data_IF_178237745863
#
_entry.id   IF_178237745863
#
_cell.length_a   1.000
_cell.length_b   1.000
_cell.length_c   1.000
_cell.angle_alpha   90.00
_cell.angle_beta   90.00
_cell.angle_gamma   90.00
#
_symmetry.space_group_name_H-M   'P 1'
#
loop_
_entity.id
_entity.type
_entity.pdbx_description
1 polymer ?
#
# COMPACT_ATOMS: atom_id res chain seq x y z
N UNK A 1 -2.83 1.17 -10.28
CA UNK A 1 -2.67 0.01 -9.18
C UNK A 1 -2.83 0.78 -8.08
N UNK A 2 -4.34 0.52 -7.63
CA UNK A 2 -4.40 0.51 -6.22
C UNK A 2 -3.72 -0.36 -5.45
N UNK A 3 -3.45 0.21 -4.26
CA UNK A 3 -3.03 -0.80 -3.13
C UNK A 3 -3.86 -1.25 -2.27
N UNK A 4 -4.61 -1.80 -2.59
CA UNK A 4 -5.86 -2.61 -2.00
C UNK A 4 -5.56 -3.68 -0.70
N UNK A 5 -5.16 -3.12 0.34
CA UNK A 5 -4.94 -3.67 2.04
C UNK A 5 -5.93 -5.18 2.11
N UNK A 6 -5.61 -6.26 1.30
CA UNK A 6 -7.27 -6.54 1.73
C UNK A 6 -8.27 -6.01 0.39
N UNK A 7 -9.30 -6.36 -0.01
CA UNK A 7 -10.31 -6.17 -1.13
C UNK A 7 -11.31 -5.55 -0.30
N UNK A 8 -10.73 -4.64 1.57
CA UNK A 8 -12.07 -4.08 1.67
C UNK A 8 -11.26 -2.35 1.73
N UNK A 9 -12.53 -1.64 1.55
CA UNK A 9 -11.83 0.04 1.42
C UNK A 9 -11.80 0.72 2.71
N UNK A 10 -10.77 1.61 3.26
CA UNK A 10 -11.22 2.59 5.08
C UNK A 10 -10.00 2.51 5.27
N UNK A 11 -9.82 2.94 6.73
CA UNK A 11 -8.55 2.84 7.38
C UNK A 11 -8.51 1.58 8.38
N UNK A 12 -7.13 1.32 8.14
CA UNK A 12 -6.66 0.28 8.97
C UNK A 12 -5.81 0.86 10.47
N UNK A 13 -5.98 0.11 11.75
CA UNK A 13 -5.11 0.17 12.41
C UNK A 13 -4.14 -0.08 12.57
N UNK A 14 -2.90 0.39 13.38
CA UNK A 14 -1.64 -0.47 13.45
C UNK A 14 -1.36 -2.05 13.94
N UNK A 15 -0.89 -3.01 13.12
CA UNK A 15 -0.97 -3.93 13.76
C UNK A 15 -2.43 -5.08 12.62
N UNK A 16 -2.68 -4.20 11.68
CA UNK A 16 -3.57 -4.91 10.92
C UNK A 16 -2.65 -6.02 10.29
N UNK A 17 -3.46 -7.55 10.03
CA UNK A 17 -2.90 -7.91 8.80
C UNK A 17 -3.44 -8.12 7.81
N UNK A 18 -2.68 -8.11 6.57
CA UNK A 18 -2.91 -7.58 5.47
C UNK A 18 -2.12 -8.86 4.09
N UNK A 19 -3.17 -8.87 3.11
CA UNK A 19 -2.59 -9.60 1.79
C UNK A 19 -2.32 -8.74 0.66
N UNK A 20 -1.29 -8.98 0.03
CA UNK A 20 -1.02 -8.44 -1.05
C UNK A 20 -1.58 -8.79 -2.14
N UNK A 21 -2.36 -7.58 -2.98
CA UNK A 21 -2.54 -8.10 -4.25
C UNK A 21 -2.54 -7.11 -5.18
N UNK A 22 -2.62 -7.40 -6.42
CA UNK A 22 -2.77 -6.42 -7.98
C UNK A 22 -1.08 -5.89 -8.10
N UNK A 23 -0.10 -6.90 -7.63
CA UNK A 23 1.45 -7.02 -7.71
C UNK A 23 1.72 -6.77 -9.02
N UNK A 24 3.00 -5.92 -9.48
CA UNK A 24 3.39 -5.41 -10.82
C UNK A 24 4.59 -6.30 -10.57
N UNK A 25 4.99 -6.70 -11.93
CA UNK A 25 6.53 -7.38 -12.35
C UNK A 25 7.42 -7.19 -11.79
N UNK A 26 7.87 -6.12 -11.01
CA UNK A 26 9.06 -5.42 -10.54
C UNK A 26 8.76 -5.35 -8.90
N UNK A 27 7.72 -5.94 -8.48
CA UNK A 27 7.37 -5.55 -6.38
C UNK A 27 8.11 -6.57 -6.12
N UNK A 28 8.55 -6.04 -5.29
CA UNK A 28 9.37 -7.22 -4.05
C UNK A 28 8.72 -8.31 -3.61
N UNK A 29 7.66 -8.26 -3.85
CA UNK A 29 6.82 -9.42 -3.01
C UNK A 29 4.83 -9.33 -3.87
N UNK A 30 5.23 -10.65 -4.18
CA UNK A 30 3.79 -10.82 -5.09
C UNK A 30 2.79 -10.87 -4.25
N UNK A 31 1.65 -11.46 -4.97
CA UNK A 31 -0.28 -11.61 -4.38
C UNK A 31 0.29 -12.87 -3.90
N UNK A 32 -0.59 -12.48 -2.85
CA UNK A 32 -0.67 -13.10 -1.47
C UNK A 32 0.32 -13.39 -0.64
N UNK A 33 1.49 -12.20 -0.65
CA UNK A 33 2.51 -12.09 0.42
C UNK A 33 1.43 -11.29 1.89
N UNK A 34 2.01 -12.17 3.08
CA UNK A 34 1.39 -11.40 3.99
C UNK A 34 2.08 -10.50 4.67
N UNK A 35 1.77 -9.35 5.40
CA UNK A 35 1.95 -8.32 5.94
C UNK A 35 1.89 -7.66 6.86
N UNK A 36 1.92 -6.91 8.07
CA UNK A 36 1.77 -6.11 9.05
C UNK A 36 1.66 -4.69 9.04
N UNK A 37 0.68 -4.07 9.36
CA UNK A 37 0.35 -2.40 8.95
C UNK A 37 1.49 -1.88 10.43
N UNK A 38 2.27 -1.51 10.15
CA UNK A 38 3.24 -0.59 11.04
C UNK A 38 3.35 0.52 11.74
N UNK A 39 2.43 1.32 10.37
CA UNK A 39 2.42 2.70 10.32
C UNK A 39 1.11 3.39 9.44
N UNK A 40 0.87 4.68 9.33
CA UNK A 40 0.01 5.10 8.23
C UNK A 40 0.49 6.91 8.52
N UNK A 41 0.27 7.33 7.43
CA UNK A 41 0.64 8.49 6.85
C UNK A 41 -1.14 9.29 6.54
N UNK A 42 -1.51 9.96 7.29
CA UNK A 42 -2.51 11.08 6.80
C UNK A 42 -3.51 10.83 8.19
N UNK A 43 -4.67 11.45 8.33
CA UNK A 43 -5.32 11.18 6.54
C UNK A 43 -4.98 12.72 6.20
N UNK A 44 -4.88 12.60 4.72
CA UNK A 44 -4.70 13.64 3.79
C UNK A 44 -5.41 14.73 3.99
N UNK A 45 -4.95 16.07 3.78
CA UNK A 45 -5.83 17.08 3.85
C UNK A 45 -6.41 17.06 2.04
N UNK A 46 -7.54 18.02 1.89
CA UNK A 46 -7.93 18.35 0.57
C UNK A 46 -7.40 18.52 -0.46
N UNK A 47 -5.94 18.98 -0.20
CA UNK A 47 -4.89 19.66 -1.15
C UNK A 47 -4.01 18.91 -1.42
N UNK A 48 -3.70 18.10 -0.26
CA UNK A 48 -3.23 16.28 -0.67
C UNK A 48 -3.59 16.06 -1.24
N UNK A 49 -4.37 15.51 -1.41
CA UNK A 49 -5.30 13.85 -1.85
C UNK A 49 -5.15 15.00 -3.24
N UNK A 50 -5.70 15.93 -3.67
CA UNK A 50 -5.61 16.54 -5.25
C UNK A 50 -4.37 16.55 -5.51
N UNK A 51 -3.32 16.51 -4.95
CA UNK A 51 -2.06 16.38 -5.44
C UNK A 51 -1.44 15.35 -5.45
N UNK A 52 -1.90 14.12 -4.97
CA UNK A 52 -1.74 13.03 -5.22
C UNK A 52 -2.40 12.04 -5.69
N UNK A 53 -3.96 12.72 -6.39
CA UNK A 53 -4.75 11.62 -7.25
C UNK A 53 -4.25 12.60 -8.51
N UNK A 54 -3.93 13.51 -8.91
CA UNK A 54 -2.70 13.70 -10.10
C UNK A 54 -1.63 12.65 -10.74
N UNK A 55 -0.71 12.96 -9.51
CA UNK A 55 0.59 11.82 -9.49
C UNK A 55 -0.13 9.86 -9.84
N UNK A 56 -1.35 9.75 -9.45
CA UNK A 56 -1.91 8.65 -9.41
C UNK A 56 -2.52 8.40 -10.56
N UNK A 57 -3.54 9.55 -11.39
CA UNK A 57 -3.84 9.53 -12.50
C UNK A 57 -3.01 9.12 -13.54
N UNK A 58 -1.86 9.98 -13.34
CA UNK A 58 -0.58 9.68 -14.37
C UNK A 58 0.02 8.43 -14.20
N UNK A 59 0.11 7.39 -13.37
CA UNK A 59 0.33 6.04 -13.48
C UNK A 59 -0.64 5.57 -13.66
N UNK A 60 -2.12 5.87 -14.42
CA UNK A 60 -3.59 5.01 -14.63
C UNK A 60 -4.08 4.69 -13.66
N UNK A 61 -3.96 5.16 -12.67
CA UNK A 61 -4.54 4.75 -11.03
C UNK A 61 -5.78 5.70 -10.83
N UNK A 62 -6.55 5.39 -11.02
CA UNK A 62 -8.11 5.55 -10.61
C UNK A 62 -8.63 5.25 -9.20
N UNK A 63 -8.96 5.94 -7.95
CA UNK A 63 -8.96 5.97 -7.03
C UNK A 63 -9.07 6.99 -6.10
N UNK A 64 -9.59 6.94 -5.01
CA UNK A 64 -9.38 8.38 -3.96
C UNK A 64 -8.05 7.61 -2.47
N UNK A 65 -7.08 8.78 -2.81
CA UNK A 65 -5.93 8.01 -1.39
C UNK A 65 -6.44 9.12 -0.08
N UNK A 66 -7.07 8.67 0.76
CA UNK A 66 -6.80 8.96 2.49
C UNK A 66 -5.63 8.61 3.12
N UNK A 67 -4.69 7.88 2.95
CA UNK A 67 -4.22 7.21 4.07
C UNK A 67 -3.21 6.23 3.06
N UNK A 68 -1.76 6.25 3.50
CA UNK A 68 -0.13 5.65 2.85
C UNK A 68 0.08 5.04 4.31
N UNK A 69 -0.02 3.65 3.75
CA UNK A 69 0.55 2.60 4.96
C UNK A 69 1.81 1.53 4.51
N UNK A 70 2.60 2.09 5.85
CA UNK A 70 4.04 1.77 6.14
C UNK A 70 3.63 -0.24 6.73
N UNK A 71 3.88 -1.12 5.43
CA UNK A 71 3.64 -2.86 5.49
C UNK A 71 5.28 -3.31 5.99
N UNK A 72 5.45 -4.23 7.04
CA UNK A 72 6.05 -5.07 7.18
C UNK A 72 5.48 -6.66 6.60
N UNK A 73 6.47 -6.83 5.79
CA UNK A 73 6.00 -8.39 5.32
C UNK A 73 6.66 -9.14 5.79
N UNK A 74 6.36 -10.52 5.76
CA UNK A 74 6.67 -11.70 7.06
C UNK A 74 7.85 -12.31 5.94
N UNK A 75 7.22 -12.78 4.65
CA UNK A 75 9.05 -13.20 4.20
C UNK A 75 10.26 -12.08 3.61
N UNK A 76 10.47 -11.05 4.37
CA UNK A 76 11.50 -10.23 5.18
C UNK A 76 12.62 -11.99 5.85
N UNK A 77 13.16 -12.65 5.27
CA UNK A 77 14.28 -13.02 5.73
C UNK A 77 15.41 -11.72 5.69
N UNK A 78 15.96 -11.69 6.74
CA UNK A 78 16.79 -10.58 7.37
C UNK A 78 18.35 -10.91 6.97
N UNK A 79 18.51 -10.16 5.81
CA UNK A 79 19.88 -10.64 4.75
C UNK A 79 19.95 -10.87 3.47
N UNK A 80 18.78 -11.13 2.56
CA UNK A 80 18.76 -11.13 1.22
C UNK A 80 18.40 -9.79 0.98
N UNK A 81 19.34 -9.34 -0.05
CA UNK A 81 18.66 -7.66 -0.64
C UNK A 81 18.24 -8.64 -1.90
N UNK A 82 16.69 -7.62 -2.26
CA UNK A 82 15.70 -7.90 -2.76
C UNK A 82 16.12 -7.50 -4.06
N UNK A 83 16.46 -8.28 -5.13
CA UNK A 83 17.50 -7.87 -6.29
C UNK A 83 16.80 -6.94 -7.46
#
# INVERSE_FOLDING_TARGET
MEILVGNEEGRWPKGTRVKKVNTRPDDSHQDGALGTIVGALGPASASQRAELIIELAKKGIDGDIEYIYWVVWDNIIPGIPVA
#
